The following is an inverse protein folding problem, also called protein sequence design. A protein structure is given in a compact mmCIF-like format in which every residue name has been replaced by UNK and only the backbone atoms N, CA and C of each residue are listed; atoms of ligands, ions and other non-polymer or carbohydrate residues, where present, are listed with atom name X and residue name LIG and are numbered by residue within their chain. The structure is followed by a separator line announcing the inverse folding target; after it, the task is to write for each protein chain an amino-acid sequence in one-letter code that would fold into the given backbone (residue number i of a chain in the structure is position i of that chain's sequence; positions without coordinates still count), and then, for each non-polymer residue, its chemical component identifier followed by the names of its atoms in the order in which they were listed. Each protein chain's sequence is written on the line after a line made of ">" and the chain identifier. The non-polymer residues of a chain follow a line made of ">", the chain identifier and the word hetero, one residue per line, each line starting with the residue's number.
data_IF_466357957910
#
_entry.id   IF_466357957910
#
_cell.length_a   1.000
_cell.length_b   1.000
_cell.length_c   1.000
_cell.angle_alpha   90.00
_cell.angle_beta   90.00
_cell.angle_gamma   90.00
#
_symmetry.space_group_name_H-M   'P 1'
#
loop_
_entity.id
_entity.type
_entity.pdbx_description
1 polymer ?
#
# COMPACT_ATOMS: atom_id res chain seq x y z
N UNK A 1 6.11 -10.23 -12.81
CA UNK A 1 7.04 -9.07 -12.66
C UNK A 1 7.03 -9.34 -11.65
N UNK A 2 8.44 -8.85 -10.57
CA UNK A 2 8.41 -8.72 -9.17
C UNK A 2 8.75 -7.23 -8.99
N UNK A 3 7.48 -6.31 -8.78
CA UNK A 3 7.83 -5.17 -8.36
C UNK A 3 7.36 -4.61 -6.66
N UNK A 4 8.63 -3.63 -6.13
CA UNK A 4 8.28 -3.48 -4.71
C UNK A 4 8.37 -2.14 -5.24
N UNK A 5 7.01 -1.21 -4.20
CA UNK A 5 6.47 -0.17 -3.81
C UNK A 5 6.07 -0.01 -2.48
N UNK A 6 6.56 1.38 -2.22
CA UNK A 6 6.50 2.19 -1.16
C UNK A 6 4.70 3.02 -0.97
N UNK A 7 4.04 2.59 -0.08
CA UNK A 7 2.98 3.17 -0.43
C UNK A 7 2.59 4.14 1.25
N UNK A 8 1.88 5.17 1.21
CA UNK A 8 1.56 6.37 2.25
C UNK A 8 0.21 6.11 2.27
N UNK A 9 -0.32 5.26 2.70
CA UNK A 9 -1.40 5.44 3.81
C UNK A 9 -1.77 5.90 4.85
N UNK A 10 -3.09 6.34 5.03
CA UNK A 10 -3.79 6.88 6.31
C UNK A 10 -4.15 5.65 7.20
N UNK A 11 -4.24 5.64 8.49
CA UNK A 11 -4.56 4.36 9.35
C UNK A 11 -5.82 3.41 8.86
N UNK A 12 -7.21 4.24 8.37
CA UNK A 12 -8.21 3.85 7.91
C UNK A 12 -8.18 3.10 6.24
N UNK A 13 -6.89 3.90 5.80
CA UNK A 13 -7.31 3.09 4.33
C UNK A 13 -6.00 1.95 4.17
N UNK A 14 -5.33 1.78 4.80
CA UNK A 14 -3.73 0.48 5.53
C UNK A 14 -4.78 -0.52 6.44
N UNK A 15 -6.41 -0.15 6.97
CA UNK A 15 -6.76 -1.31 7.63
C UNK A 15 -7.78 -2.10 6.29
N UNK A 16 -7.91 -1.08 5.09
CA UNK A 16 -8.58 -1.94 4.16
C UNK A 16 -7.97 -2.24 2.87
N UNK A 17 -7.69 -4.13 2.69
CA UNK A 17 -7.14 -4.21 1.51
C UNK A 17 -7.44 -4.07 0.29
N UNK A 18 -8.75 -4.08 -0.21
CA UNK A 18 -9.04 -3.18 -1.19
C UNK A 18 -8.69 -2.17 -1.32
N UNK A 19 -8.47 -0.68 -0.63
CA UNK A 19 -7.66 0.54 -0.70
C UNK A 19 -6.18 0.65 -0.54
N UNK A 20 -5.60 -0.35 0.03
CA UNK A 20 -4.17 -0.84 -0.31
C UNK A 20 -3.96 -1.51 -1.62
N UNK A 21 -4.51 -2.64 -2.46
CA UNK A 21 -4.57 -2.72 -3.90
C UNK A 21 -5.03 -1.82 -4.93
N UNK A 22 -6.06 -1.15 -4.42
CA UNK A 22 -6.12 0.29 -5.21
C UNK A 22 -5.39 1.32 -5.58
N UNK A 23 -4.31 1.20 -4.30
CA UNK A 23 -3.09 2.21 -3.88
C UNK A 23 -1.99 1.91 -4.41
N UNK A 24 -1.75 0.24 -4.65
CA UNK A 24 -0.95 -0.38 -5.28
C UNK A 24 -0.96 -0.11 -6.99
N UNK A 25 -2.10 0.09 -7.36
CA UNK A 25 -2.51 -0.53 -8.93
C UNK A 25 -2.50 1.31 -9.33
N UNK A 26 -2.43 2.31 -8.46
CA UNK A 26 -2.86 3.19 -9.22
C UNK A 26 -0.96 3.95 -8.51
N UNK A 27 -0.10 3.67 -7.69
CA UNK A 27 1.28 4.00 -7.60
C UNK A 27 1.98 3.24 -8.87
N UNK A 28 1.90 1.82 -9.19
CA UNK A 28 2.38 1.35 -10.58
C UNK A 28 2.18 1.80 -11.82
N UNK A 29 1.21 2.20 -11.33
CA UNK A 29 0.40 2.45 -13.28
C UNK A 29 -0.54 0.94 -13.76
N UNK A 30 -0.67 0.20 -13.12
CA UNK A 30 -0.75 -1.06 -13.66
C UNK A 30 -2.85 -1.33 -13.22
N UNK A 31 -3.64 -1.63 -13.90
CA UNK A 31 -4.76 -1.96 -13.58
C UNK A 31 -5.10 -2.91 -12.39
N UNK A 32 -5.96 -2.90 -11.18
CA UNK A 32 -6.28 -3.46 -10.21
C UNK A 32 -6.37 -5.26 -10.97
N UNK A 33 -6.78 -5.25 -11.34
CA UNK A 33 -7.53 -6.87 -12.11
C UNK A 33 -6.40 -7.44 -12.78
N UNK A 34 -4.97 -6.74 -13.18
CA UNK A 34 -3.20 -7.44 -13.65
C UNK A 34 -2.71 -7.33 -12.27
N UNK A 35 -3.10 -6.37 -10.92
CA UNK A 35 -2.39 -7.24 -9.52
C UNK A 35 -2.92 -8.57 -8.91
N UNK A 36 -2.29 -9.38 -9.69
CA UNK A 36 -2.76 -11.12 -9.55
C UNK A 36 -2.50 -10.98 -8.02
N UNK A 37 -0.66 -10.67 -7.34
CA UNK A 37 -0.49 -10.82 -5.97
C UNK A 37 0.18 -10.00 -5.30
N UNK A 38 -0.62 -9.59 -4.28
CA UNK A 38 -0.23 -8.51 -3.68
C UNK A 38 0.50 -8.63 -2.28
N UNK A 39 1.87 -8.63 -1.54
CA UNK A 39 2.14 -9.16 -0.74
C UNK A 39 2.69 -7.70 0.28
N UNK A 40 2.13 -7.93 1.66
CA UNK A 40 2.92 -6.63 2.01
C UNK A 40 3.66 -6.86 2.71
N UNK A 41 5.38 -6.51 2.57
CA UNK A 41 6.51 -6.82 3.33
C UNK A 41 6.73 -6.42 4.15
N UNK A 42 6.34 -5.01 4.36
CA UNK A 42 6.85 -3.78 5.07
C UNK A 42 5.55 -2.93 5.96
N UNK A 43 4.97 -3.49 7.12
CA UNK A 43 4.35 -1.94 7.47
C UNK A 43 4.66 -1.06 8.84
N UNK A 44 4.91 0.10 7.85
CA UNK A 44 5.94 0.71 9.42
C UNK A 44 4.53 1.91 9.47
N UNK A 45 4.33 3.05 10.70
CA UNK A 45 3.69 3.57 11.31
C UNK A 45 4.31 5.28 12.06
N UNK A 46 4.20 5.78 11.48
CA UNK A 46 4.49 7.43 11.91
C UNK A 46 3.77 7.97 12.73
N UNK A 47 3.52 7.98 14.18
CA UNK A 47 2.48 8.33 15.05
C UNK A 47 3.05 9.58 15.60
N UNK A 48 4.15 10.27 14.75
CA UNK A 48 4.02 11.27 16.03
C UNK A 48 3.77 12.50 16.09
N UNK A 49 3.05 12.91 14.88
CA UNK A 49 1.65 13.92 14.67
C UNK A 49 0.55 13.60 15.10
N UNK A 50 -0.03 14.81 14.50
CA UNK A 50 -1.78 14.36 15.23
C UNK A 50 -2.58 13.56 14.09
N UNK A 51 -2.13 13.56 12.76
CA UNK A 51 -2.54 12.61 11.77
C UNK A 51 -1.59 11.55 11.55
N UNK A 52 -2.06 9.98 11.93
CA UNK A 52 -0.92 8.71 12.17
C UNK A 52 -0.61 9.02 10.60
N UNK A 53 -0.01 8.18 10.15
CA UNK A 53 0.32 7.85 8.90
C UNK A 53 0.85 6.44 8.43
N UNK A 54 0.17 5.39 8.04
CA UNK A 54 1.46 4.13 7.72
C UNK A 54 2.24 4.28 6.17
N UNK A 55 3.55 4.05 6.42
CA UNK A 55 4.00 3.60 5.33
C UNK A 55 4.26 2.06 4.88
N UNK A 56 3.61 1.01 4.05
CA UNK A 56 3.75 0.19 3.75
C UNK A 56 4.44 -0.02 2.37
N UNK A 57 5.55 -0.92 2.69
CA UNK A 57 6.17 -1.72 1.50
C UNK A 57 5.88 -2.69 0.60
N UNK A 58 5.00 -2.74 -0.41
CA UNK A 58 4.26 -3.96 -0.89
C UNK A 58 5.19 -4.43 -2.37
N UNK A 59 4.70 -5.83 -2.43
CA UNK A 59 5.07 -6.27 -3.89
C UNK A 59 4.08 -7.06 -4.27
N UNK A 60 4.73 -6.45 -5.56
CA UNK A 60 3.39 -6.57 -6.98
C UNK A 60 3.91 -7.59 -8.02
#
# INVERSE_FOLDING_TARGET
>A
MIQELDLKLLPAEAADEGLIRQRAADRSGWPVSELSDLEVIRRSIDARGSRPVFRLRVRI
#
